data_IF_461127699272
#
_entry.id   IF_461127699272
#
_cell.length_a   1.000
_cell.length_b   1.000
_cell.length_c   1.000
_cell.angle_alpha   90.00
_cell.angle_beta   90.00
_cell.angle_gamma   90.00
#
_symmetry.space_group_name_H-M   'P 1'
#
loop_
_entity.id
_entity.type
_entity.pdbx_description
1 polymer ?
#
# COMPACT_ATOMS: atom_id res chain seq x y z
N UNK A 1 26.68 -13.50 -18.00
CA UNK A 1 26.62 -13.36 -16.47
C UNK A 1 25.16 -13.11 -16.93
N UNK A 2 23.97 -14.11 -16.20
CA UNK A 2 22.14 -13.71 -16.36
C UNK A 2 22.10 -12.84 -16.06
N UNK A 3 21.86 -12.07 -16.61
CA UNK A 3 20.87 -10.64 -16.15
C UNK A 3 19.58 -11.46 -14.60
N UNK A 4 19.67 -11.15 -13.68
CA UNK A 4 18.98 -11.47 -12.84
C UNK A 4 17.73 -10.28 -12.85
N UNK A 5 16.64 -10.60 -13.37
CA UNK A 5 15.40 -9.38 -13.63
C UNK A 5 14.52 -9.72 -11.94
N UNK A 6 14.46 -8.43 -11.57
CA UNK A 6 13.58 -8.58 -10.06
C UNK A 6 11.83 -8.75 -10.49
N UNK A 7 11.29 -8.32 -11.76
CA UNK A 7 9.83 -8.26 -12.06
C UNK A 7 9.39 -9.68 -12.42
N UNK A 8 8.03 -9.82 -12.01
CA UNK A 8 7.21 -10.56 -12.35
C UNK A 8 7.41 -10.59 -13.97
N UNK A 9 6.98 -9.48 -14.41
CA UNK A 9 6.94 -8.89 -15.66
C UNK A 9 7.98 -9.41 -16.51
N UNK A 10 9.37 -8.99 -16.44
CA UNK A 10 10.75 -9.25 -16.65
C UNK A 10 11.08 -10.64 -17.32
N UNK A 11 11.16 -11.49 -15.84
CA UNK A 11 10.92 -13.02 -15.89
C UNK A 11 10.27 -13.91 -16.51
N UNK A 12 8.79 -13.77 -16.21
CA UNK A 12 7.86 -14.80 -16.43
C UNK A 12 7.14 -14.13 -17.68
N UNK A 13 6.48 -12.95 -17.63
CA UNK A 13 5.83 -12.36 -18.30
C UNK A 13 6.54 -11.98 -20.08
N UNK A 14 7.67 -11.39 -19.83
CA UNK A 14 8.08 -10.35 -21.35
C UNK A 14 8.48 -11.88 -22.22
N UNK A 15 9.15 -12.94 -22.10
CA UNK A 15 9.38 -14.65 -22.66
C UNK A 15 8.33 -14.92 -23.06
N UNK A 16 7.05 -14.42 -23.08
CA UNK A 16 5.93 -15.02 -23.79
C UNK A 16 5.69 -14.28 -24.62
N UNK A 17 6.09 -12.74 -24.68
CA UNK A 17 5.98 -11.95 -25.87
C UNK A 17 6.69 -12.31 -26.62
N UNK A 18 7.89 -12.17 -26.56
CA UNK A 18 9.54 -12.47 -27.14
C UNK A 18 9.33 -13.12 -28.17
N UNK A 19 8.04 -14.42 -28.27
CA UNK A 19 8.10 -15.24 -29.35
C UNK A 19 7.33 -14.92 -30.29
N UNK A 20 7.49 -13.78 -30.66
CA UNK A 20 6.59 -13.02 -31.66
C UNK A 20 7.86 -11.89 -32.03
N UNK A 21 8.07 -11.86 -33.54
CA UNK A 21 8.72 -10.45 -34.12
C UNK A 21 8.04 -8.79 -33.91
N UNK A 22 7.12 -9.30 -33.82
CA UNK A 22 6.11 -7.75 -33.50
C UNK A 22 5.00 -8.11 -32.58
N UNK A 23 4.95 -7.35 -31.52
CA UNK A 23 4.43 -7.35 -30.42
C UNK A 23 3.35 -6.17 -30.27
N UNK A 24 2.06 -6.71 -30.63
CA UNK A 24 0.74 -5.42 -30.22
C UNK A 24 0.86 -5.31 -28.99
N UNK A 25 0.16 -3.93 -28.69
CA UNK A 25 -0.86 -3.39 -27.48
C UNK A 25 -1.62 -3.87 -26.70
N UNK A 26 -2.23 -4.82 -27.60
CA UNK A 26 -3.30 -5.76 -27.95
C UNK A 26 -2.72 -7.10 -26.60
N UNK A 27 -1.68 -7.65 -27.52
CA UNK A 27 -0.82 -8.57 -26.68
C UNK A 27 -0.26 -8.62 -25.49
N UNK A 28 0.16 -7.17 -25.16
CA UNK A 28 0.38 -6.74 -23.92
C UNK A 28 -0.44 -6.94 -22.85
N UNK A 29 -1.74 -5.76 -23.58
CA UNK A 29 -3.01 -5.83 -22.62
C UNK A 29 -3.58 -7.11 -22.20
N UNK A 30 -3.32 -8.01 -22.82
CA UNK A 30 -4.07 -9.47 -22.72
C UNK A 30 -3.35 -9.95 -21.42
N UNK A 31 -1.82 -10.01 -21.57
CA UNK A 31 -1.06 -10.72 -21.20
C UNK A 31 -1.41 -9.85 -19.12
N UNK A 32 -1.07 -8.63 -19.56
CA UNK A 32 -1.16 -7.79 -18.31
C UNK A 32 -2.44 -8.17 -17.33
N UNK A 33 -3.96 -8.74 -18.58
CA UNK A 33 -5.01 -8.42 -17.72
C UNK A 33 -5.44 -10.30 -17.30
N UNK A 34 -4.93 -10.98 -17.66
CA UNK A 34 -4.67 -12.53 -17.83
C UNK A 34 -3.74 -12.66 -16.38
N UNK A 35 -2.40 -12.01 -16.31
CA UNK A 35 -1.40 -12.42 -15.39
C UNK A 35 -1.74 -11.27 -14.06
N UNK A 36 -2.08 -10.19 -14.11
CA UNK A 36 -2.32 -9.93 -13.11
C UNK A 36 -4.04 -9.47 -12.62
N UNK A 37 -4.26 -8.87 -11.34
CA UNK A 37 -5.31 -8.65 -10.65
C UNK A 37 -6.04 -7.60 -11.76
N UNK A 38 -7.57 -8.37 -12.36
CA UNK A 38 -7.90 -7.95 -13.93
C UNK A 38 -8.89 -6.52 -13.54
N UNK A 39 -8.38 -5.46 -12.51
CA UNK A 39 -8.68 -4.21 -12.07
C UNK A 39 -8.32 -3.23 -13.33
N UNK A 40 -9.12 -2.64 -14.39
CA UNK A 40 -9.09 -1.77 -14.94
C UNK A 40 -7.96 -0.67 -14.76
N UNK A 41 -7.96 -0.05 -13.42
CA UNK A 41 -6.98 0.27 -13.03
C UNK A 41 -5.50 0.42 -13.34
N UNK A 42 -5.46 -0.80 -12.78
CA UNK A 42 -4.16 -1.25 -12.79
C UNK A 42 -4.00 -1.81 -14.43
N UNK A 43 -4.48 -2.14 -15.28
CA UNK A 43 -3.83 -1.91 -16.32
C UNK A 43 -3.90 -0.63 -17.09
N UNK A 44 -4.76 0.56 -16.77
CA UNK A 44 -4.57 1.79 -16.92
C UNK A 44 -3.30 2.40 -16.17
N UNK A 45 -2.77 2.39 -15.11
CA UNK A 45 -1.31 2.25 -14.33
C UNK A 45 -0.17 2.10 -15.38
N UNK A 46 -0.72 0.59 -15.49
CA UNK A 46 0.70 0.06 -15.87
C UNK A 46 1.06 0.55 -17.78
N UNK A 47 -0.05 0.90 -18.24
CA UNK A 47 -0.22 1.84 -19.44
C UNK A 47 0.50 2.89 -19.59
N UNK A 48 0.06 3.79 -18.42
CA UNK A 48 0.67 4.99 -18.31
C UNK A 48 1.71 5.23 -17.85
N UNK A 49 2.42 4.42 -16.93
CA UNK A 49 3.82 4.28 -16.55
C UNK A 49 4.41 4.10 -17.26
N UNK A 50 4.34 2.52 -17.95
CA UNK A 50 5.40 1.88 -18.66
C UNK A 50 5.07 1.78 -20.31
N UNK A 51 4.14 1.67 -20.82
CA UNK A 51 3.99 1.82 -22.33
C UNK A 51 4.02 3.16 -23.16
N UNK A 52 3.23 4.03 -22.25
CA UNK A 52 2.74 5.45 -23.05
C UNK A 52 4.06 5.85 -22.57
N UNK A 53 5.16 6.61 -23.90
CA UNK A 53 5.87 7.60 -24.06
C UNK A 53 6.10 8.30 -24.73
N UNK A 54 5.94 9.68 -24.66
CA UNK A 54 5.85 10.67 -25.55
C UNK A 54 6.98 11.10 -26.83
N UNK A 55 8.18 10.59 -26.53
CA UNK A 55 9.24 10.62 -26.68
C UNK A 55 10.29 9.43 -27.77
N UNK A 56 9.12 8.28 -27.53
CA UNK A 56 9.17 6.57 -28.14
C UNK A 56 9.69 6.79 -29.94
N UNK A 57 9.60 5.49 -29.69
CA UNK A 57 10.36 4.88 -31.30
C UNK A 57 9.01 4.37 -31.69
N UNK A 58 7.70 4.79 -30.90
CA UNK A 58 6.31 4.89 -31.90
C UNK A 58 6.18 6.50 -32.87
N UNK A 59 4.89 5.95 -33.26
CA UNK A 59 4.14 7.20 -34.11
C UNK A 59 3.54 7.88 -33.24
N UNK A 60 3.60 9.12 -33.95
CA UNK A 60 2.79 9.91 -32.91
C UNK A 60 0.94 9.49 -32.98
N UNK A 61 0.52 9.30 -34.18
CA UNK A 61 -0.70 8.20 -34.12
C UNK A 61 -0.93 6.95 -33.05
N UNK A 62 0.20 6.66 -33.04
CA UNK A 62 0.61 5.54 -32.51
C UNK A 62 0.37 5.70 -30.32
N UNK A 63 0.65 6.48 -30.13
CA UNK A 63 0.92 7.38 -29.20
C UNK A 63 -0.32 8.10 -28.62
N UNK A 64 -1.14 8.25 -29.57
CA UNK A 64 -2.22 8.87 -28.91
C UNK A 64 -3.88 8.23 -29.01
N UNK A 65 -3.17 6.78 -29.62
CA UNK A 65 -4.04 5.52 -29.06
C UNK A 65 -3.90 5.18 -28.27
N UNK A 66 -2.71 4.98 -27.50
CA UNK A 66 -2.32 4.35 -26.54
C UNK A 66 -3.12 5.00 -25.00
N UNK A 67 -3.09 6.90 -25.46
CA UNK A 67 -3.35 7.80 -24.97
C UNK A 67 -4.93 7.68 -24.49
N UNK A 68 -5.61 7.56 -25.58
CA UNK A 68 -7.03 7.50 -25.72
C UNK A 68 -7.73 5.73 -25.38
N UNK A 69 -6.73 5.38 -25.29
CA UNK A 69 -6.89 3.43 -24.38
C UNK A 69 -6.88 4.05 -23.05
N UNK A 70 -5.61 4.61 -22.64
CA UNK A 70 -5.72 5.08 -21.15
C UNK A 70 -6.77 5.73 -20.70
N UNK A 71 -7.40 6.63 -21.40
CA UNK A 71 -8.24 7.76 -20.86
C UNK A 71 -9.42 6.78 -21.06
N UNK A 72 -9.54 6.22 -21.57
CA UNK A 72 -10.96 4.53 -21.85
C UNK A 72 -11.08 4.00 -20.43
N UNK A 73 -10.08 3.70 -20.34
CA UNK A 73 -9.68 2.91 -18.80
C UNK A 73 -9.76 3.73 -17.35
N UNK A 74 -9.33 4.99 -17.25
CA UNK A 74 -9.54 5.50 -16.73
C UNK A 74 -11.04 6.29 -15.97
N UNK A 75 -11.56 6.68 -17.39
CA UNK A 75 -12.85 7.00 -17.80
C UNK A 75 -14.16 6.80 -17.55
N UNK A 76 -15.07 5.66 -16.41
CA UNK A 76 -15.97 5.31 -16.73
C UNK A 76 -17.11 5.12 -17.63
N UNK A 77 -16.99 6.50 -17.95
CA UNK A 77 -18.06 6.72 -19.09
C UNK A 77 -17.50 6.83 -20.60
N UNK A 78 -16.55 6.10 -20.84
CA UNK A 78 -16.19 5.50 -22.22
C UNK A 78 -16.22 3.78 -22.87
N UNK A 79 -17.34 2.64 -21.53
CA UNK A 79 -17.53 1.89 -21.42
C UNK A 79 -18.64 1.86 -22.63
N UNK A 80 -18.66 0.75 -22.60
CA UNK A 80 -20.64 -0.05 -23.60
C UNK A 80 -21.46 0.54 -22.30
N UNK A 81 -22.01 1.59 -23.35
CA UNK A 81 -23.79 2.09 -22.00
C UNK A 81 -24.24 0.92 -21.82
N UNK A 82 -24.47 0.55 -20.68
CA UNK A 82 -25.40 0.02 -19.84
C UNK A 82 -25.10 -0.72 -18.60
N UNK A 83 -23.89 -0.50 -18.05
CA UNK A 83 -23.31 -0.61 -16.56
C UNK A 83 -23.09 0.41 -15.72
N UNK A 84 -24.80 1.14 -15.54
CA UNK A 84 -25.18 1.95 -14.40
C UNK A 84 -24.21 1.45 -13.01
N UNK A 85 -23.77 0.52 -12.81
CA UNK A 85 -23.15 -0.21 -11.98
C UNK A 85 -21.83 0.46 -11.76
N UNK A 86 -21.35 1.66 -11.64
CA UNK A 86 -19.96 2.17 -10.94
C UNK A 86 -19.31 1.19 -10.93
N UNK A 87 -18.02 1.35 -12.10
CA UNK A 87 -16.64 0.40 -12.59
C UNK A 87 -16.08 0.76 -11.09
N UNK A 88 -16.55 -0.77 -10.39
CA UNK A 88 -15.66 -1.02 -9.29
C UNK A 88 -14.29 -1.50 -9.68
N UNK A 89 -12.80 -0.67 -9.35
CA UNK A 89 -11.06 -0.47 -9.83
C UNK A 89 -11.06 -1.76 -10.22
N UNK A 90 -11.68 -2.98 -9.28
CA UNK A 90 -11.38 -4.51 -9.56
C UNK A 90 -12.39 -5.43 -10.25
N UNK A 91 -13.18 -4.98 -11.10
CA UNK A 91 -13.88 -6.02 -12.06
C UNK A 91 -13.25 -6.29 -12.90
N UNK A 92 -13.13 -7.39 -13.29
CA UNK A 92 -12.73 -8.45 -14.13
C UNK A 92 -12.23 -7.39 -15.48
N UNK A 93 -11.26 -7.05 -15.64
CA UNK A 93 -11.45 -6.54 -17.60
C UNK A 93 -11.42 -7.54 -18.40
N UNK A 94 -12.41 -7.95 -19.19
CA UNK A 94 -12.45 -8.46 -20.28
C UNK A 94 -12.16 -7.89 -21.70
N UNK A 95 -11.44 -7.84 -22.59
CA UNK A 95 -10.91 -7.04 -23.64
C UNK A 95 -12.04 -7.24 -24.86
N UNK A 96 -12.79 -8.04 -25.13
CA UNK A 96 -14.00 -8.30 -25.88
C UNK A 96 -15.05 -7.79 -25.29
N UNK A 97 -15.65 -7.72 -24.05
CA UNK A 97 -16.66 -7.58 -23.13
C UNK A 97 -16.87 -6.14 -22.76
N UNK A 98 -15.69 -5.41 -22.46
CA UNK A 98 -15.14 -4.19 -22.21
C UNK A 98 -15.38 -2.67 -22.83
N UNK A 99 -14.49 -3.67 -23.99
CA UNK A 99 -14.35 -2.63 -25.52
C UNK A 99 -14.82 -2.15 -26.66
N UNK A 100 -15.20 -1.15 -26.91
CA UNK A 100 -15.58 -0.56 -28.24
C UNK A 100 -14.73 -1.16 -29.45
N UNK A 101 -15.89 -1.63 -30.16
CA UNK A 101 -15.59 -1.72 -31.99
C UNK A 101 -13.84 -1.05 -32.01
N UNK A 102 -14.06 -0.20 -32.11
CA UNK A 102 -13.39 0.77 -32.18
C UNK A 102 -11.83 0.90 -31.69
N UNK A 103 -11.86 0.86 -30.24
CA UNK A 103 -10.86 0.28 -28.80
C UNK A 103 -10.09 -0.82 -29.66
N UNK A 104 -10.90 -1.76 -29.62
CA UNK A 104 -10.74 -2.95 -30.07
C UNK A 104 -9.56 -3.01 -31.39
N UNK A 105 -10.24 -2.48 -32.19
CA UNK A 105 -8.95 -2.53 -33.54
C UNK A 105 -7.62 -1.72 -32.96
N UNK A 106 -7.74 -0.35 -32.86
CA UNK A 106 -7.37 0.62 -32.08
C UNK A 106 -5.61 -0.31 -31.40
N UNK A 107 -6.25 -1.34 -30.78
CA UNK A 107 -5.32 -2.18 -29.93
C UNK A 107 -3.74 -2.60 -30.85
N UNK A 108 -4.83 -3.06 -31.97
CA UNK A 108 -3.44 -4.06 -32.89
C UNK A 108 -2.98 -3.52 -33.95
N UNK A 109 -3.45 -1.94 -33.80
CA UNK A 109 -2.39 -0.85 -35.05
C UNK A 109 -1.38 -0.45 -34.20
N UNK A 110 -1.11 -0.62 -32.53
CA UNK A 110 0.65 -0.19 -32.11
C UNK A 110 0.64 -1.54 -31.85
N UNK A 111 2.13 -1.38 -32.45
CA UNK A 111 3.15 -2.53 -32.32
C UNK A 111 4.59 -1.73 -31.97
N UNK A 112 5.05 -2.79 -31.63
CA UNK A 112 6.85 -2.53 -31.30
C UNK A 112 7.23 -3.54 -31.75
N UNK A 113 8.63 -3.53 -32.06
CA UNK A 113 9.39 -4.60 -32.77
C UNK A 113 9.72 -5.29 -31.61
N UNK A 114 10.03 -6.65 -31.55
CA UNK A 114 10.59 -7.53 -30.34
C UNK A 114 12.04 -6.94 -29.35
N UNK A 115 12.62 -6.07 -30.08
CA UNK A 115 14.32 -5.66 -29.44
C UNK A 115 14.16 -4.09 -28.99
N UNK A 116 13.03 -3.59 -29.19
CA UNK A 116 12.64 -2.20 -28.68
C UNK A 116 11.70 -2.38 -27.54
N UNK A 117 11.02 -3.29 -27.48
CA UNK A 117 9.89 -3.56 -26.48
C UNK A 117 10.87 -4.00 -25.26
N UNK A 118 11.88 -5.09 -25.82
CA UNK A 118 12.98 -6.09 -24.90
C UNK A 118 13.37 -4.83 -23.77
N UNK A 119 13.77 -4.11 -24.76
CA UNK A 119 15.03 -2.99 -24.17
C UNK A 119 14.07 -1.93 -23.46
N UNK A 120 12.77 -1.92 -23.57
CA UNK A 120 11.84 -0.82 -23.07
C UNK A 120 11.44 -1.64 -21.89
N UNK A 121 10.85 -2.43 -21.40
CA UNK A 121 11.21 -3.27 -20.26
C UNK A 121 12.01 -3.68 -19.30
N UNK A 122 13.19 -4.17 -19.81
CA UNK A 122 14.30 -4.31 -19.10
C UNK A 122 14.83 -3.35 -18.60
N UNK A 123 14.95 -2.08 -19.15
CA UNK A 123 15.47 -0.77 -18.50
C UNK A 123 14.57 -0.38 -17.46
N UNK A 124 13.13 -0.74 -17.47
CA UNK A 124 12.22 -0.44 -16.17
C UNK A 124 12.13 -1.25 -15.50
N UNK A 125 13.14 -2.66 -15.68
CA UNK A 125 12.77 -3.98 -14.55
C UNK A 125 12.30 -3.35 -13.16
N UNK A 126 13.28 -2.53 -12.36
CA UNK A 126 13.30 -2.07 -11.20
C UNK A 126 12.23 -1.00 -11.12
N UNK A 127 11.36 -0.60 -11.99
CA UNK A 127 10.20 0.56 -11.62
C UNK A 127 8.91 -0.70 -11.77
N UNK A 128 9.12 -1.51 -12.87
CA UNK A 128 8.07 -2.60 -13.15
C UNK A 128 7.84 -3.40 -11.61
N UNK A 129 9.32 -3.81 -11.46
CA UNK A 129 9.16 -4.37 -9.49
C UNK A 129 8.46 -4.18 -8.62
N UNK A 130 8.87 -2.43 -8.67
CA UNK A 130 8.27 -1.59 -7.62
C UNK A 130 7.01 -1.43 -7.76
N UNK A 131 6.11 -1.13 -9.20
CA UNK A 131 4.74 -0.80 -9.65
C UNK A 131 4.02 -2.69 -9.36
N UNK A 132 4.87 -3.70 -9.59
CA UNK A 132 4.29 -5.13 -9.34
C UNK A 132 4.11 -5.27 -7.27
N UNK A 133 4.96 -4.29 -6.96
CA UNK A 133 5.27 -4.14 -5.53
C UNK A 133 4.20 -3.35 -4.98
N UNK A 134 3.83 -2.52 -5.43
CA UNK A 134 2.98 -1.02 -4.56
C UNK A 134 1.63 -1.10 -5.17
N UNK A 135 1.28 -2.04 -6.02
CA UNK A 135 -0.17 -1.60 -6.61
C UNK A 135 -0.86 -2.13 -6.28
N UNK A 136 -1.59 -2.06 -5.15
CA UNK A 136 -3.32 -2.41 -5.08
C UNK A 136 -3.94 -1.29 -5.15
N UNK A 137 -3.44 -0.06 -4.07
CA UNK A 137 -4.00 1.22 -3.83
C UNK A 137 -3.13 2.34 -3.13
N UNK A 138 -3.32 3.56 -4.12
CA UNK A 138 -3.19 4.91 -2.84
C UNK A 138 -1.54 5.11 -3.26
N UNK A 139 -1.36 6.21 -3.96
CA UNK A 139 0.05 6.69 -3.74
C UNK A 139 1.22 5.88 -3.86
N UNK A 140 2.35 6.27 -4.53
CA UNK A 140 3.76 5.37 -4.91
C UNK A 140 3.63 5.64 -3.01
N UNK A 141 4.39 4.76 -2.19
CA UNK A 141 5.43 5.27 -0.94
C UNK A 141 6.54 5.59 -2.12
N UNK A 142 6.39 6.81 -2.09
CA UNK A 142 8.34 7.33 -2.26
C UNK A 142 8.83 6.38 -1.51
N UNK A 143 10.05 5.81 -1.73
CA UNK A 143 10.91 6.18 -0.98
C UNK A 143 11.48 6.82 -0.35
N UNK A 144 10.63 7.66 0.48
CA UNK A 144 10.65 7.93 2.10
C UNK A 144 10.96 7.15 3.21
N UNK A 145 12.13 7.47 3.37
CA UNK A 145 12.81 6.43 4.49
C UNK A 145 12.07 6.08 5.60
N UNK A 146 10.65 5.41 5.52
CA UNK A 146 9.45 5.62 6.60
C UNK A 146 8.90 4.96 6.17
N UNK A 147 8.30 3.78 6.38
CA UNK A 147 7.17 2.73 6.62
C UNK A 147 6.75 3.22 7.91
N UNK A 148 5.29 3.58 7.65
CA UNK A 148 4.24 3.87 8.80
C UNK A 148 4.67 2.99 9.69
N UNK A 149 4.36 3.69 10.91
CA UNK A 149 4.45 2.25 12.43
C UNK A 149 3.18 1.60 12.52
N UNK A 150 2.34 2.13 11.97
CA UNK A 150 0.68 0.91 11.62
C UNK A 150 1.05 0.23 11.37
N UNK A 151 1.87 -0.15 10.22
CA UNK A 151 2.14 -1.86 9.50
C UNK A 151 2.44 -2.80 10.56
N UNK A 152 3.69 -2.26 11.64
CA UNK A 152 3.96 -2.92 12.36
C UNK A 152 2.81 -3.74 13.64
N UNK A 153 1.68 -3.38 13.72
CA UNK A 153 0.54 -3.64 14.62
C UNK A 153 0.68 -4.84 14.98
N UNK A 154 0.49 -5.68 15.86
CA UNK A 154 0.06 -7.39 16.53
C UNK A 154 -1.11 -7.45 15.74
N UNK A 155 -2.30 -6.75 15.20
CA UNK A 155 -3.79 -6.94 15.17
C UNK A 155 -4.41 -5.21 14.13
N UNK A 156 -4.99 -5.74 13.46
CA UNK A 156 -5.60 -4.65 12.63
C UNK A 156 -7.21 -5.12 13.01
N UNK A 157 -7.84 -4.15 12.90
CA UNK A 157 -9.58 -4.16 12.36
C UNK A 157 -9.28 -4.04 10.67
N UNK A 158 -10.66 -4.06 10.09
CA UNK A 158 -11.31 -4.23 8.95
C UNK A 158 -10.87 -3.45 8.13
N UNK A 159 -10.89 -2.12 9.15
CA UNK A 159 -11.11 -0.54 8.50
C UNK A 159 -9.21 -0.43 8.37
N UNK A 160 -8.42 -1.00 9.26
CA UNK A 160 -6.90 -0.75 9.20
C UNK A 160 -6.54 -1.97 8.12
N UNK A 161 -6.99 -2.71 8.17
CA UNK A 161 -6.29 -3.68 7.34
C UNK A 161 -6.79 -3.07 5.22
N UNK A 162 -8.34 -2.29 5.81
CA UNK A 162 -7.95 -1.87 4.27
C UNK A 162 -7.75 -0.35 3.99
N UNK A 163 -7.30 -0.07 5.20
CA UNK A 163 -5.98 1.16 4.95
C UNK A 163 -4.79 0.53 4.66
N UNK A 164 -4.04 -0.37 5.12
CA UNK A 164 -3.19 -1.00 4.77
C UNK A 164 -2.99 -1.16 3.55
N UNK A 165 -3.72 -1.95 3.19
CA UNK A 165 -4.14 -2.25 1.56
C UNK A 165 -3.93 -0.97 0.52
N UNK A 166 -4.63 0.43 1.14
CA UNK A 166 -4.89 1.35 0.63
C UNK A 166 -3.53 2.52 0.71
N UNK A 167 -2.61 1.91 1.27
CA UNK A 167 -1.40 2.67 1.65
C UNK A 167 -1.70 4.31 2.45
N UNK A 168 -2.69 4.29 2.94
CA UNK A 168 -2.63 4.93 3.98
C UNK A 168 -1.37 5.58 4.70
N UNK A 169 -1.32 6.52 5.13
CA UNK A 169 0.03 6.64 5.69
C UNK A 169 -0.54 6.68 7.57
N UNK A 170 -1.33 6.52 7.82
CA UNK A 170 -2.01 6.44 9.14
C UNK A 170 -3.58 6.33 9.03
N UNK A 171 -3.76 5.07 9.38
CA UNK A 171 -4.89 4.62 9.85
C UNK A 171 -6.16 5.46 10.60
N UNK A 172 -5.45 6.31 11.92
CA UNK A 172 -6.17 6.80 12.62
C UNK A 172 -6.81 8.28 11.65
N UNK A 173 -6.18 9.03 11.43
CA UNK A 173 -6.06 10.18 10.58
C UNK A 173 -7.33 9.86 9.21
N UNK A 174 -6.78 8.46 8.94
CA UNK A 174 -7.97 7.97 7.57
C UNK A 174 -9.17 7.57 8.26
N UNK A 175 -9.17 7.09 9.84
CA UNK A 175 -10.71 7.01 10.28
C UNK A 175 -11.26 8.13 10.69
N UNK A 176 -10.71 8.90 11.55
CA UNK A 176 -10.93 10.50 11.73
C UNK A 176 -11.60 11.31 10.54
N UNK A 177 -11.03 11.19 9.06
CA UNK A 177 -11.71 11.65 7.84
C UNK A 177 -13.23 11.15 7.43
N UNK A 178 -12.62 9.53 7.44
CA UNK A 178 -13.99 8.83 7.48
C UNK A 178 -15.52 9.28 7.97
N UNK A 179 -15.35 9.54 9.72
CA UNK A 179 -16.19 9.59 10.44
C UNK A 179 -16.83 10.97 10.40
N UNK A 180 -15.57 12.11 10.05
CA UNK A 180 -16.27 13.57 9.42
C UNK A 180 -16.57 13.88 8.34
N UNK A 181 -15.81 13.49 7.42
CA UNK A 181 -16.44 13.35 6.12
C UNK A 181 -16.22 12.33 5.20
N UNK A 182 -16.81 11.26 5.12
CA UNK A 182 -17.40 10.07 4.41
C UNK A 182 -16.83 10.38 3.05
N UNK A 183 -17.90 11.66 2.27
CA UNK A 183 -17.50 11.78 0.68
C UNK A 183 -15.98 12.02 0.61
N UNK A 184 -15.75 13.15 1.25
CA UNK A 184 -14.22 13.94 0.99
C UNK A 184 -13.10 12.42 1.25
N UNK A 185 -13.31 11.52 2.43
CA UNK A 185 -12.48 10.49 2.04
C UNK A 185 -12.96 9.55 1.21
N UNK A 186 -13.82 9.44 0.66
CA UNK A 186 -13.80 8.47 -0.25
C UNK A 186 -13.63 8.95 -1.57
N UNK A 187 -13.44 10.37 -1.84
CA UNK A 187 -12.59 10.75 -2.85
C UNK A 187 -11.20 11.06 -3.13
N UNK A 188 -10.85 10.73 -1.85
CA UNK A 188 -9.18 10.74 -1.76
C UNK A 188 -8.76 9.58 -1.10
N UNK A 189 -9.71 8.83 -1.26
CA UNK A 189 -9.34 7.11 -1.18
C UNK A 189 -10.56 6.29 -1.93
N UNK A 190 -10.51 6.48 -3.13
CA UNK A 190 -11.97 6.14 -4.00
C UNK A 190 -11.85 4.34 -4.23
N UNK A 191 -10.80 3.55 -3.32
CA UNK A 191 -10.61 2.55 -3.54
C UNK A 191 -11.11 1.68 -2.25
N UNK A 192 -10.92 2.41 -1.16
CA UNK A 192 -11.35 1.67 -0.01
C UNK A 192 -12.45 1.03 0.06
N UNK A 193 -13.36 1.28 -0.49
CA UNK A 193 -14.50 0.61 -0.50
C UNK A 193 -13.91 -1.11 -1.39
N UNK A 194 -13.09 -0.85 -2.06
CA UNK A 194 -13.30 -2.45 -2.39
C UNK A 194 -12.03 -3.17 -1.85
N UNK A 195 -11.22 -2.82 -1.39
CA UNK A 195 -10.48 -3.50 -0.07
C UNK A 195 -11.07 -3.66 0.82
N UNK A 196 -11.88 -3.21 1.53
CA UNK A 196 -13.25 -3.26 2.68
C UNK A 196 -13.91 -4.28 2.38
N UNK A 197 -14.52 -4.27 1.09
CA UNK A 197 -15.42 -5.05 0.91
C UNK A 197 -14.65 -6.87 0.51
N UNK A 198 -13.67 -6.80 0.03
CA UNK A 198 -12.92 -7.65 -0.35
C UNK A 198 -12.36 -8.63 1.19
N UNK A 199 -11.94 -7.68 2.15
CA UNK A 199 -11.57 -8.68 3.85
C UNK A 199 -12.93 -8.48 4.17
N UNK A 200 -14.26 -8.04 3.67
CA UNK A 200 -15.13 -8.42 4.94
C UNK A 200 -16.12 -9.55 3.90
N UNK A 201 -16.02 -9.87 3.04
CA UNK A 201 -16.24 -11.40 1.61
C UNK A 201 -15.32 -12.23 2.26
N UNK A 202 -13.54 -12.22 2.84
CA UNK A 202 -13.16 -12.91 3.59
C UNK A 202 -13.30 -13.51 5.31
N UNK A 203 -13.88 -12.14 5.93
CA UNK A 203 -14.92 -12.51 7.11
C UNK A 203 -15.99 -13.37 6.94
N UNK A 204 -17.21 -12.97 5.93
CA UNK A 204 -17.43 -14.18 5.83
C UNK A 204 -18.15 -15.63 5.41
N UNK A 205 -16.62 -15.73 4.40
CA UNK A 205 -16.17 -17.21 4.17
C UNK A 205 -15.59 -17.42 5.55
N UNK A 206 -15.18 -17.08 6.69
CA UNK A 206 -14.34 -17.62 7.89
C UNK A 206 -13.11 -17.71 7.77
N UNK A 207 -12.37 -17.16 6.49
CA UNK A 207 -11.20 -17.45 6.60
C UNK A 207 -10.31 -16.12 7.01
N UNK A 208 -10.87 -15.24 7.39
CA UNK A 208 -10.29 -14.36 8.43
C UNK A 208 -11.40 -14.12 9.93
N UNK A 209 -10.54 -14.15 10.98
CA UNK A 209 -11.42 -13.59 12.13
C UNK A 209 -12.36 -12.89 12.24
N UNK A 210 -13.65 -12.45 12.87
CA UNK A 210 -14.89 -11.97 13.03
C UNK A 210 -14.33 -10.63 13.45
N UNK A 211 -13.53 -10.50 14.41
CA UNK A 211 -13.19 -8.48 15.26
C UNK A 211 -12.31 -8.16 14.66
N UNK A 212 -10.87 -9.10 14.83
CA UNK A 212 -9.86 -8.08 14.67
C UNK A 212 -8.60 -9.65 13.88
N UNK A 213 -8.24 -9.11 13.47
CA UNK A 213 -7.09 -9.58 12.63
C UNK A 213 -5.77 -9.64 12.96
N UNK A 214 -5.12 -10.85 13.53
CA UNK A 214 -3.86 -10.63 13.46
C UNK A 214 -3.26 -10.86 12.75
N UNK A 215 -2.14 -9.92 12.68
CA UNK A 215 -0.97 -9.54 11.95
C UNK A 215 -0.28 -10.45 11.00
N UNK A 216 0.20 -11.85 11.83
CA UNK A 216 0.44 -13.13 10.83
C UNK A 216 -0.38 -13.70 10.12
N UNK A 217 -1.98 -13.97 10.38
CA UNK A 217 -3.12 -13.93 9.39
C UNK A 217 -3.52 -13.27 8.09
N UNK A 218 -3.31 -12.27 8.60
CA UNK A 218 -3.29 -11.01 7.50
C UNK A 218 -2.87 -11.05 6.53
N UNK A 219 -1.37 -11.15 7.14
CA UNK A 219 -0.07 -11.19 5.93
C UNK A 219 -0.01 -12.55 5.28
N UNK A 220 0.17 -13.96 6.06
CA UNK A 220 -0.69 -15.05 4.76
C UNK A 220 -1.54 -15.37 4.04
N UNK A 221 -2.45 -14.04 4.68
CA UNK A 221 -3.45 -13.87 3.89
C UNK A 221 -3.69 -12.96 2.15
N UNK A 222 -3.12 -11.93 2.86
CA UNK A 222 -2.70 -10.87 1.63
C UNK A 222 -1.17 -11.53 0.56
N UNK A 223 -0.29 -12.03 1.23
CA UNK A 223 0.90 -12.06 0.71
C UNK A 223 1.12 -12.96 -0.66
N UNK A 224 0.17 -14.27 -0.65
CA UNK A 224 -0.07 -14.59 -1.86
C UNK A 224 -0.65 -14.24 -3.30
N UNK A 225 -1.73 -12.72 -2.91
CA UNK A 225 -2.08 -12.43 -3.30
C UNK A 225 -2.03 -10.66 -4.28
N UNK A 226 -1.58 -10.30 -2.86
CA UNK A 226 -1.27 -8.58 -2.62
C UNK A 226 0.57 -8.49 -2.44
N UNK A 227 1.09 -7.51 -3.04
CA UNK A 227 2.22 -7.06 -2.31
C UNK A 227 1.86 -5.63 -2.00
N UNK A 228 2.72 -5.69 -0.04
CA UNK A 228 2.52 -4.50 0.21
C UNK A 228 3.49 -3.89 0.65
N UNK A 229 4.72 -3.10 0.55
CA UNK A 229 5.98 -2.90 0.72
C UNK A 229 5.94 -2.25 2.32
N UNK A 230 7.07 -3.01 3.08
CA UNK A 230 7.05 -3.07 4.60
C UNK A 230 6.09 -3.73 5.46
N UNK A 231 5.20 -4.79 4.73
CA UNK A 231 4.10 -5.41 5.59
C UNK A 231 4.38 -6.78 4.72
N UNK A 232 4.48 -7.46 3.59
CA UNK A 232 4.05 -8.73 3.05
C UNK A 232 6.11 -9.24 2.87
N UNK A 233 6.26 -8.33 2.31
CA UNK A 233 8.03 -8.52 1.71
C UNK A 233 8.72 -8.72 3.51
N UNK A 234 8.03 -8.77 4.33
CA UNK A 234 8.83 -8.82 5.73
C UNK A 234 9.18 -9.93 6.09
N UNK A 235 10.40 -11.02 6.13
CA UNK A 235 10.21 -11.91 6.48
C UNK A 235 9.73 -11.68 8.08
N UNK A 236 8.88 -12.15 8.53
CA UNK A 236 8.05 -12.00 10.06
C UNK A 236 8.92 -12.93 10.72
N UNK A 237 10.11 -12.88 11.10
CA UNK A 237 11.13 -13.12 11.89
C UNK A 237 10.91 -13.30 13.53
N UNK A 238 10.20 -14.31 13.92
CA UNK A 238 9.46 -14.74 14.90
C UNK A 238 11.02 -14.80 16.16
N UNK A 239 12.46 -14.72 15.58
CA UNK A 239 13.45 -15.30 16.28
C UNK A 239 14.08 -14.12 16.71
N UNK A 240 13.94 -14.55 18.55
CA UNK A 240 14.84 -13.33 19.23
C UNK A 240 16.21 -13.35 18.61
N UNK A 241 16.84 -11.90 17.82
CA UNK A 241 18.07 -12.01 17.55
C UNK A 241 18.46 -11.41 18.81
N UNK A 242 19.74 -12.00 19.69
CA UNK A 242 20.18 -11.31 20.85
C UNK A 242 21.25 -10.67 20.64
N UNK A 243 20.31 -9.27 21.00
CA UNK A 243 21.22 -7.79 20.56
C UNK A 243 22.37 -7.88 21.67
N UNK A 244 23.44 -7.53 21.06
CA UNK A 244 24.30 -7.39 22.08
C UNK A 244 25.02 -6.51 22.40
N UNK A 245 24.33 -6.29 24.22
CA UNK A 245 24.77 -5.59 24.99
C UNK A 245 25.61 -4.22 24.70
N UNK A 246 24.24 -3.21 23.80
CA UNK A 246 24.28 -1.74 24.97
C UNK A 246 22.88 -1.73 25.30
N UNK A 247 22.18 -1.72 26.58
CA UNK A 247 20.76 -1.68 27.51
C UNK A 247 20.59 -0.08 27.21
N UNK A 248 20.24 -0.07 25.51
CA UNK A 248 19.22 1.27 25.01
C UNK A 248 18.81 0.47 24.25
N UNK A 249 17.31 1.19 24.38
CA UNK A 249 16.33 0.84 23.74
C UNK A 249 16.35 1.14 22.24
N UNK A 250 16.02 0.70 21.67
CA UNK A 250 16.04 0.88 20.00
C UNK A 250 15.47 2.06 19.50
N UNK A 251 14.57 2.49 20.17
CA UNK A 251 13.45 3.04 20.66
C UNK A 251 13.88 5.24 20.68
N UNK A 252 15.29 4.96 21.43
CA UNK A 252 16.07 5.74 22.17
C UNK A 252 17.31 6.50 21.29
N UNK A 253 17.20 6.03 20.51
CA UNK A 253 18.47 6.31 19.17
C UNK A 253 18.21 7.51 18.15
N UNK A 254 18.09 8.02 18.03
CA UNK A 254 17.47 8.77 16.59
C UNK A 254 18.17 8.23 15.22
N UNK A 255 19.45 7.80 15.03
CA UNK A 255 20.17 7.10 14.07
C UNK A 255 19.55 5.77 13.83
N UNK A 256 19.17 5.22 15.38
CA UNK A 256 18.50 3.67 14.81
C UNK A 256 17.33 3.65 13.50
N UNK A 257 17.37 2.29 13.26
CA UNK A 257 16.53 2.42 12.06
C UNK A 257 14.64 1.67 12.73
N UNK A 258 15.04 1.67 14.16
CA UNK A 258 13.69 1.71 14.63
C UNK A 258 13.50 2.53 16.08
N UNK A 259 13.70 3.44 15.71
CA UNK A 259 13.90 4.78 16.55
C UNK A 259 12.27 5.19 16.92
N UNK A 260 11.66 5.23 18.11
CA UNK A 260 10.26 6.06 17.98
C UNK A 260 10.05 6.95 19.40
N UNK A 261 10.01 7.91 18.82
CA UNK A 261 10.17 9.12 19.39
C UNK A 261 9.21 9.36 20.21
N UNK A 262 7.72 8.83 20.38
CA UNK A 262 6.93 8.45 21.15
C UNK A 262 7.33 7.70 22.49
N UNK A 263 7.77 6.67 21.95
CA UNK A 263 8.24 5.71 23.17
C UNK A 263 9.50 6.31 23.98
N UNK A 264 10.18 7.40 23.20
CA UNK A 264 11.30 7.69 24.10
C UNK A 264 10.82 8.67 24.88
N UNK A 265 9.77 9.46 24.39
CA UNK A 265 8.84 10.26 25.14
C UNK A 265 8.17 9.49 26.44
N UNK A 266 7.67 8.71 26.07
CA UNK A 266 6.51 7.69 27.35
C UNK A 266 7.90 7.28 28.09
N UNK A 267 9.35 6.92 27.90
CA UNK A 267 10.36 6.35 28.59
C UNK A 267 10.63 7.85 29.66
N UNK A 268 10.95 8.74 29.13
CA UNK A 268 11.49 10.10 29.53
C UNK A 268 10.54 10.45 30.94
N UNK A 269 9.14 10.16 30.47
CA UNK A 269 8.17 10.73 31.26
C UNK A 269 8.20 10.00 32.61
N UNK A 270 8.19 8.46 31.88
CA UNK A 270 8.01 7.60 33.11
C UNK A 270 8.96 7.57 34.16
N UNK A 271 10.41 7.90 33.31
CA UNK A 271 11.16 8.04 34.16
C UNK A 271 11.49 8.98 35.47
N UNK A 272 10.94 10.00 35.05
CA UNK A 272 10.69 11.27 35.75
C UNK A 272 9.99 11.20 36.34
N UNK A 273 8.34 10.33 36.74
CA UNK A 273 8.14 10.29 37.61
C UNK A 273 8.08 9.16 38.31
N UNK A 274 8.79 8.03 38.39
CA UNK A 274 8.84 7.03 38.85
C UNK A 274 10.14 7.15 39.44
N UNK A 275 11.00 7.35 38.86
CA UNK A 275 12.58 6.67 38.97
C UNK A 275 13.73 8.15 39.72
N UNK A 276 12.98 9.42 38.98
CA UNK A 276 13.39 10.66 39.65
C UNK A 276 13.30 11.62 40.40
N UNK A 277 11.65 10.99 40.45
CA UNK A 277 11.15 11.14 42.20
C UNK A 277 10.73 12.98 41.69
N UNK A 278 10.20 12.85 40.20
CA UNK A 278 10.32 14.38 39.95
C UNK A 278 8.62 14.86 40.54
N UNK A 279 8.74 16.59 41.22
CA UNK A 279 7.57 16.89 42.15
C UNK A 279 6.40 17.27 40.89
N UNK A 280 5.13 16.40 41.06
CA UNK A 280 3.66 16.63 40.53
C UNK A 280 3.09 17.14 41.72
N UNK A 281 1.62 18.18 41.23
CA UNK A 281 0.50 18.69 42.21
C UNK A 281 0.18 17.41 42.65
N UNK A 282 -0.31 16.43 41.56
CA UNK A 282 -0.80 15.28 41.80
C UNK A 282 -0.14 13.70 42.13
N UNK A 283 -0.75 13.28 43.48
CA UNK A 283 -0.25 11.87 43.40
C UNK A 283 -0.56 10.77 42.24
N UNK A 284 -2.46 10.95 41.67
CA UNK A 284 -2.75 9.71 40.80
C UNK A 284 -1.50 9.94 39.01
N UNK A 285 -1.31 8.86 38.98
CA UNK A 285 -0.57 8.55 37.60
C UNK A 285 -1.12 9.22 36.21
N UNK A 286 -2.51 9.27 36.17
CA UNK A 286 -2.74 10.35 35.00
C UNK A 286 -2.39 11.79 34.93
N UNK A 287 -3.20 12.34 35.88
CA UNK A 287 -3.27 14.10 35.97
C UNK A 287 -1.36 14.08 36.41
N UNK A 288 -0.49 13.43 37.18
CA UNK A 288 0.59 14.18 37.42
C UNK A 288 1.43 13.61 36.12
N UNK A 289 1.40 12.54 35.05
CA UNK A 289 2.21 12.42 33.73
C UNK A 289 1.54 13.40 32.82
N UNK A 290 0.54 13.71 33.16
CA UNK A 290 -0.13 15.53 32.18
C UNK A 290 0.26 16.48 32.90
N UNK A 291 0.96 16.77 33.71
CA UNK A 291 1.56 17.63 34.13
C UNK A 291 3.03 17.87 33.67
N UNK A 292 3.56 16.72 34.09
CA UNK A 292 5.16 16.39 33.20
C UNK A 292 4.86 17.06 31.53
N UNK A 293 4.16 15.97 31.47
CA UNK A 293 3.94 16.69 29.70
C UNK A 293 3.65 17.56 29.34
N UNK A 294 2.95 19.27 29.80
CA UNK A 294 2.74 20.18 29.91
C UNK A 294 4.15 20.94 30.34
N UNK A 295 4.56 20.61 30.93
CA UNK A 295 6.13 21.57 31.49
C UNK A 295 7.02 21.03 30.82
N UNK A 296 7.09 20.23 30.17
CA UNK A 296 7.96 19.69 28.43
C UNK A 296 7.57 20.09 27.10
N UNK A 297 6.65 21.47 27.86
CA UNK A 297 5.78 22.31 26.60
C UNK A 297 5.59 21.47 25.52
N UNK A 298 5.20 20.08 25.78
CA UNK A 298 3.97 19.31 24.92
C UNK A 298 2.59 19.67 24.98
N UNK A 299 2.48 20.44 23.87
CA UNK A 299 0.64 20.38 23.67
C UNK A 299 -0.42 19.77 23.21
N UNK A 300 0.25 18.49 22.50
CA UNK A 300 -0.51 18.26 21.41
C UNK A 300 -1.74 17.05 22.70
N UNK A 301 -2.98 17.37 22.53
CA UNK A 301 -3.90 16.76 23.86
C UNK A 301 -3.91 14.95 23.40
N UNK A 302 -3.99 14.84 22.14
CA UNK A 302 -3.79 13.39 21.74
C UNK A 302 -2.53 12.20 22.51
N UNK A 303 -1.22 13.35 21.77
CA UNK A 303 -0.21 12.85 22.71
C UNK A 303 -0.02 12.71 23.93
N UNK A 304 -0.70 13.74 24.70
CA UNK A 304 -0.92 13.58 25.95
C UNK A 304 -1.54 12.90 26.56
N UNK A 305 -2.75 12.31 26.20
CA UNK A 305 -3.63 10.88 26.50
C UNK A 305 -3.08 9.51 26.43
N UNK A 306 -2.62 9.83 25.09
CA UNK A 306 -1.55 8.40 24.40
C UNK A 306 -0.38 8.03 25.52
N UNK A 307 0.19 8.89 25.91
CA UNK A 307 1.90 8.72 26.96
C UNK A 307 1.03 8.32 28.23
N UNK A 308 0.32 9.40 28.58
CA UNK A 308 -0.54 8.62 29.60
C UNK A 308 -1.21 7.17 30.17
N UNK A 309 -1.67 6.66 28.72
CA UNK A 309 -1.93 5.24 28.19
C UNK A 309 -0.72 4.28 28.75
N UNK A 310 0.18 4.19 28.08
CA UNK A 310 1.48 3.51 27.65
C UNK A 310 1.79 3.70 29.07
N UNK A 311 2.39 4.86 29.75
CA UNK A 311 3.18 4.57 30.77
C UNK A 311 1.81 4.41 32.27
N UNK A 312 0.86 3.83 32.27
CA UNK A 312 -0.11 3.21 33.28
C UNK A 312 0.32 2.07 33.23
N UNK A 313 1.16 1.49 34.84
CA UNK A 313 1.65 0.60 35.05
C UNK A 313 0.03 -0.45 35.82
N UNK A 314 -0.99 0.19 36.01
CA UNK A 314 -2.13 -0.45 36.50
C UNK A 314 -3.09 -1.47 35.49
N UNK A 315 -2.62 -1.60 34.33
CA UNK A 315 -2.86 -2.53 33.43
C UNK A 315 -2.55 -3.37 33.75
N UNK A 316 -1.23 -4.28 34.18
CA UNK A 316 -0.63 -4.97 33.70
C UNK A 316 -0.61 -6.16 34.87
N UNK A 317 -1.54 -5.91 35.79
CA UNK A 317 -2.37 -6.97 36.75
C UNK A 317 -2.27 -8.76 35.77
N UNK A 318 -1.48 -8.83 35.37
CA UNK A 318 -1.31 -10.31 34.85
C UNK A 318 -2.21 -11.54 36.43
N UNK A 319 -3.13 -11.95 36.13
CA UNK A 319 -4.04 -12.84 36.78
C UNK A 319 -3.80 -14.06 36.44
#
# INVERSE_FOLDING_TARGET
MKQIFKSKWNTKLLPLLTKHKEVSLYDIVKLASDEYISGTKYLGDFLDYFIYQPDNNLSQEQNNQILKFIETLINPNNYKENSSESIKAFHNFNIKENLSPENYIALHDVYWSQATLSELFIKQDSLIYQFESCFIFGKNPTITTYTPTYYFQDQFSYFEAACLMIGCLDAIDAKDLYEENSDEFHNINPQFRSCFNFLKKAKEAAILPAEIIPSKLLHEYLEPKFHIPGFTDRAINEAPKSYSSRNIHPSIDPSHPHYAPELELAIKVWQKKYVDGYPTKYEDHSPAIQQILKEMEIKNKRLIERITVITNNKKLKIS
#
